data_IF_298886096411
#
_entry.id   IF_298886096411
#
_cell.length_a   1.000
_cell.length_b   1.000
_cell.length_c   1.000
_cell.angle_alpha   90.00
_cell.angle_beta   90.00
_cell.angle_gamma   90.00
#
_symmetry.space_group_name_H-M   'P 1'
#
loop_
_entity.id
_entity.type
_entity.pdbx_description
1 polymer ?
#
# COMPACT_ATOMS: atom_id res chain seq x y z
N UNK A 1 3.40 -67.06 19.25
CA UNK A 1 4.26 -66.85 17.66
C UNK A 1 2.92 -66.36 16.77
N UNK A 2 3.64 -65.33 16.18
CA UNK A 2 2.61 -65.08 14.90
C UNK A 2 3.73 -63.88 14.66
N UNK A 3 3.94 -63.94 13.49
CA UNK A 3 5.48 -63.73 12.57
C UNK A 3 5.21 -62.21 12.74
N UNK A 4 6.66 -61.55 12.42
CA UNK A 4 7.29 -60.50 12.39
C UNK A 4 6.82 -60.27 10.62
N UNK A 5 6.03 -60.16 9.88
CA UNK A 5 6.34 -59.32 8.40
C UNK A 5 7.63 -57.91 8.19
N UNK A 6 8.60 -58.38 7.72
CA UNK A 6 9.94 -57.74 7.37
C UNK A 6 9.43 -57.38 6.57
N UNK A 7 8.73 -55.89 6.50
CA UNK A 7 8.46 -54.83 5.68
C UNK A 7 9.68 -54.93 4.89
N UNK A 8 10.44 -55.43 4.35
CA UNK A 8 11.40 -55.22 3.44
C UNK A 8 11.17 -54.06 1.99
N UNK A 9 11.09 -52.66 2.01
CA UNK A 9 11.11 -51.71 0.87
C UNK A 9 11.23 -52.19 -0.15
N UNK A 10 9.98 -52.33 -1.06
CA UNK A 10 9.93 -52.34 -2.10
C UNK A 10 11.07 -51.60 -2.99
N UNK A 11 11.87 -51.91 -3.50
CA UNK A 11 13.08 -51.23 -4.21
C UNK A 11 13.27 -51.97 -6.34
N UNK A 12 13.07 -51.09 -7.01
CA UNK A 12 13.03 -51.11 -8.20
C UNK A 12 14.87 -50.84 -8.72
N UNK A 13 15.53 -51.89 -9.22
CA UNK A 13 16.79 -51.04 -10.29
C UNK A 13 16.13 -50.47 -11.06
N UNK A 14 16.58 -48.82 -11.68
CA UNK A 14 16.86 -48.60 -13.02
C UNK A 14 18.20 -48.58 -13.32
N UNK A 15 18.58 -48.43 -14.51
CA UNK A 15 19.97 -47.54 -15.04
C UNK A 15 19.45 -46.56 -15.54
N UNK A 16 20.36 -45.69 -15.24
CA UNK A 16 20.31 -44.43 -15.84
C UNK A 16 22.15 -44.01 -16.11
N UNK A 17 22.14 -42.89 -17.13
CA UNK A 17 23.54 -42.36 -17.70
C UNK A 17 23.75 -41.13 -17.36
N UNK A 18 25.01 -41.15 -17.04
CA UNK A 18 25.70 -39.85 -16.23
C UNK A 18 26.88 -38.99 -16.82
N UNK A 19 27.18 -38.22 -17.05
CA UNK A 19 28.71 -37.10 -17.63
C UNK A 19 29.59 -37.70 -17.06
N UNK A 20 30.39 -37.90 -17.10
CA UNK A 20 31.77 -38.79 -16.53
C UNK A 20 32.13 -37.64 -15.62
N UNK A 21 32.07 -36.33 -16.00
CA UNK A 21 32.61 -35.66 -14.83
C UNK A 21 31.20 -35.48 -13.32
N UNK A 22 30.53 -36.02 -13.68
CA UNK A 22 29.80 -35.95 -12.94
C UNK A 22 29.46 -37.25 -11.73
N UNK A 23 29.78 -38.22 -12.37
CA UNK A 23 30.10 -39.33 -11.46
C UNK A 23 31.40 -39.30 -11.10
N UNK A 24 32.51 -38.50 -11.20
CA UNK A 24 33.56 -38.47 -10.44
C UNK A 24 33.48 -37.47 -9.44
N UNK A 25 32.38 -36.30 -9.31
CA UNK A 25 31.68 -35.61 -8.60
C UNK A 25 31.14 -36.48 -7.50
N UNK A 26 30.20 -37.22 -7.74
CA UNK A 26 29.67 -37.70 -6.90
C UNK A 26 30.65 -39.13 -6.23
N UNK A 27 31.61 -39.44 -6.79
CA UNK A 27 32.39 -40.38 -5.67
C UNK A 27 33.26 -39.83 -5.30
N UNK A 28 34.24 -38.61 -5.53
CA UNK A 28 34.42 -37.84 -4.46
C UNK A 28 33.68 -37.16 -3.19
N UNK A 29 32.02 -37.09 -3.08
CA UNK A 29 31.61 -36.58 -2.56
C UNK A 29 31.16 -37.92 -1.44
N UNK A 30 30.56 -38.79 -2.49
CA UNK A 30 30.61 -40.36 -1.85
C UNK A 30 31.80 -40.63 -0.38
N UNK A 31 33.11 -40.31 -1.10
CA UNK A 31 34.46 -40.89 -0.09
C UNK A 31 34.47 -40.20 0.71
N UNK A 32 34.25 -38.36 0.63
CA UNK A 32 33.85 -37.60 1.82
C UNK A 32 33.10 -37.44 2.84
N UNK A 33 32.15 -38.23 2.54
CA UNK A 33 30.90 -38.70 3.48
C UNK A 33 30.84 -40.08 3.82
N UNK A 34 31.70 -40.90 3.49
CA UNK A 34 31.92 -42.62 3.95
C UNK A 34 30.33 -42.94 3.80
N UNK A 35 30.24 -42.85 2.39
CA UNK A 35 28.82 -43.55 2.49
C UNK A 35 28.95 -44.16 0.21
N UNK A 36 28.08 -45.31 0.18
CA UNK A 36 27.84 -44.92 -1.46
C UNK A 36 27.33 -44.18 -2.41
N UNK A 37 27.99 -44.72 -3.29
CA UNK A 37 27.49 -43.18 -4.23
C UNK A 37 26.34 -43.58 -4.59
N UNK A 38 25.59 -44.91 -5.05
CA UNK A 38 24.31 -44.85 -4.85
C UNK A 38 23.23 -44.48 -3.75
N UNK A 39 23.79 -44.01 -2.77
CA UNK A 39 23.01 -43.86 -1.61
C UNK A 39 23.21 -42.03 -1.79
N UNK A 40 24.39 -41.59 -2.41
CA UNK A 40 24.22 -40.33 -2.57
C UNK A 40 23.01 -39.54 -3.70
N UNK A 41 23.48 -40.54 -4.71
CA UNK A 41 22.23 -40.31 -5.78
C UNK A 41 20.97 -40.38 -5.51
N UNK A 42 20.36 -41.20 -4.43
CA UNK A 42 19.12 -41.46 -4.21
C UNK A 42 18.79 -40.35 -3.05
N UNK A 43 19.63 -39.25 -2.51
CA UNK A 43 19.27 -38.81 -1.39
C UNK A 43 19.10 -37.14 -2.40
N UNK A 44 20.08 -37.46 -3.28
CA UNK A 44 19.92 -35.65 -4.63
C UNK A 44 18.69 -36.01 -5.48
N UNK A 45 18.10 -37.41 -5.95
CA UNK A 45 16.76 -37.75 -6.52
C UNK A 45 15.41 -37.39 -5.28
N UNK A 46 15.56 -37.87 -4.39
CA UNK A 46 14.73 -37.60 -3.30
C UNK A 46 14.68 -36.30 -2.83
N UNK A 47 15.64 -35.53 -2.97
CA UNK A 47 15.89 -34.21 -2.49
C UNK A 47 15.19 -33.18 -4.09
N UNK A 48 15.58 -33.93 -4.97
CA UNK A 48 14.99 -32.92 -6.38
C UNK A 48 13.46 -33.14 -6.61
N UNK A 49 13.08 -34.56 -6.01
CA UNK A 49 11.56 -34.76 -6.32
C UNK A 49 10.60 -33.66 -4.91
N UNK A 50 11.38 -33.57 -4.21
CA UNK A 50 10.40 -32.95 -2.77
C UNK A 50 10.91 -31.40 -3.12
N UNK A 51 11.91 -31.09 -3.93
CA UNK A 51 12.00 -29.80 -4.22
C UNK A 51 10.98 -29.41 -5.33
N UNK A 52 10.61 -29.81 -6.46
CA UNK A 52 9.61 -29.42 -7.30
C UNK A 52 7.86 -28.90 -6.63
N UNK A 53 7.84 -30.21 -5.76
CA UNK A 53 6.85 -30.34 -4.77
C UNK A 53 6.79 -29.03 -3.82
N UNK A 54 8.13 -28.52 -3.43
CA UNK A 54 7.94 -27.36 -2.58
C UNK A 54 7.98 -25.69 -3.62
N UNK A 55 8.32 -26.15 -4.92
CA UNK A 55 8.36 -24.91 -5.70
C UNK A 55 6.58 -24.60 -6.14
N UNK A 56 5.79 -25.75 -6.26
CA UNK A 56 4.34 -25.59 -6.45
C UNK A 56 3.38 -25.23 -5.23
N UNK A 57 4.14 -25.62 -4.31
CA UNK A 57 3.72 -24.81 -2.83
C UNK A 57 3.98 -23.01 -2.66
N UNK A 58 5.20 -23.32 -2.85
CA UNK A 58 5.48 -21.69 -2.72
C UNK A 58 4.66 -20.61 -3.75
N UNK A 59 4.76 -21.07 -5.30
CA UNK A 59 3.35 -20.58 -5.89
C UNK A 59 2.41 -20.39 -5.48
N UNK A 60 1.48 -21.67 -5.10
CA UNK A 60 0.23 -21.78 -4.31
C UNK A 60 0.52 -20.14 -3.52
N UNK A 61 1.12 -20.48 -2.43
CA UNK A 61 1.42 -19.80 -1.05
C UNK A 61 1.29 -18.10 -1.51
N UNK A 62 2.13 -17.80 -2.72
CA UNK A 62 2.09 -16.22 -3.29
C UNK A 62 1.02 -15.91 -3.48
N UNK A 63 0.73 -17.11 -4.47
CA UNK A 63 -0.42 -16.54 -5.19
C UNK A 63 -1.79 -16.39 -3.97
N UNK A 64 -1.82 -17.04 -2.70
CA UNK A 64 -2.91 -16.95 -2.03
C UNK A 64 -2.56 -15.44 -1.15
N UNK A 65 -1.28 -15.64 -0.52
CA UNK A 65 -1.15 -14.28 -0.13
C UNK A 65 -1.49 -12.54 -0.94
N UNK A 66 -1.08 -12.94 -2.23
CA UNK A 66 -1.61 -11.70 -3.17
C UNK A 66 -3.12 -11.64 -3.03
N UNK A 67 -3.67 -12.64 -2.93
CA UNK A 67 -5.45 -12.47 -2.73
C UNK A 67 -5.89 -11.57 -2.00
N UNK A 68 -5.47 -12.37 -0.80
CA UNK A 68 -5.46 -11.86 0.55
C UNK A 68 -5.15 -10.48 0.74
N UNK A 69 -3.89 -9.71 0.19
CA UNK A 69 -3.65 -8.83 0.47
C UNK A 69 -4.25 -7.78 -0.45
N UNK A 70 -4.67 -8.23 -1.68
CA UNK A 70 -5.66 -7.47 -2.72
C UNK A 70 -7.08 -7.17 -2.37
N UNK A 71 -7.45 -8.43 -1.65
CA UNK A 71 -9.02 -8.29 -0.76
C UNK A 71 -8.56 -7.44 0.46
N UNK A 72 -7.60 -7.46 0.91
CA UNK A 72 -7.54 -6.14 2.27
C UNK A 72 -7.65 -5.02 1.72
N UNK A 73 -6.37 -4.32 0.99
CA UNK A 73 -6.31 -3.19 0.36
C UNK A 73 -7.29 -2.68 -0.24
N UNK A 74 -8.18 -3.49 -0.75
CA UNK A 74 -9.60 -3.00 -1.60
C UNK A 74 -10.61 -2.92 -0.55
N UNK A 75 -10.48 -3.34 0.33
CA UNK A 75 -11.58 -3.35 1.83
C UNK A 75 -11.15 -2.18 2.24
N UNK A 76 -10.27 -1.74 2.32
CA UNK A 76 -9.65 -0.66 3.01
C UNK A 76 -9.79 0.76 2.54
N UNK A 77 -9.29 0.74 0.66
CA UNK A 77 -10.08 1.63 0.50
C UNK A 77 -11.57 2.07 0.21
N UNK A 78 -12.45 0.95 -0.30
CA UNK A 78 -13.90 1.15 -0.24
C UNK A 78 -13.69 1.94 1.19
N UNK A 79 -13.79 1.54 2.22
CA UNK A 79 -13.83 2.62 3.66
C UNK A 79 -13.42 3.92 3.96
N UNK A 80 -12.27 4.04 2.86
CA UNK A 80 -11.63 4.95 3.08
C UNK A 80 -12.49 6.23 1.86
N UNK A 81 -12.58 5.55 0.91
CA UNK A 81 -13.60 6.18 -0.39
C UNK A 81 -14.89 6.50 0.34
N UNK A 82 -15.35 5.86 1.36
CA UNK A 82 -16.72 6.49 2.37
C UNK A 82 -16.56 7.26 3.33
N UNK A 83 -15.34 7.09 3.62
CA UNK A 83 -15.19 8.22 5.28
C UNK A 83 -14.89 9.36 4.17
N UNK A 84 -13.74 9.82 3.22
CA UNK A 84 -13.79 10.92 2.07
C UNK A 84 -15.13 11.48 2.12
N UNK A 85 -16.14 10.63 1.27
CA UNK A 85 -17.25 11.07 1.05
C UNK A 85 -17.81 11.89 2.28
N UNK A 86 -18.21 11.16 3.72
CA UNK A 86 -19.32 11.93 4.82
C UNK A 86 -18.07 12.98 5.03
N UNK A 87 -16.66 12.82 4.88
CA UNK A 87 -15.97 13.93 5.38
C UNK A 87 -16.26 15.59 4.33
N UNK A 88 -16.17 14.53 3.05
CA UNK A 88 -16.86 16.35 2.25
C UNK A 88 -18.29 16.71 2.16
N UNK A 89 -19.12 16.00 2.68
CA UNK A 89 -21.01 16.34 2.87
C UNK A 89 -19.76 17.07 4.43
N UNK A 90 -20.21 16.87 5.62
CA UNK A 90 -19.72 17.92 6.46
C UNK A 90 -19.13 18.57 6.79
N UNK A 91 -17.79 18.45 5.83
CA UNK A 91 -17.03 19.79 5.14
C UNK A 91 -18.19 21.06 4.12
N UNK A 92 -18.52 20.59 3.73
CA UNK A 92 -19.68 21.13 2.79
C UNK A 92 -20.61 22.01 3.47
N UNK A 93 -21.44 21.05 4.65
CA UNK A 93 -22.50 21.43 5.62
C UNK A 93 -21.79 22.64 6.53
N UNK A 94 -20.43 22.70 7.36
CA UNK A 94 -20.00 23.38 7.88
C UNK A 94 -19.91 24.93 7.07
N UNK A 95 -19.06 24.86 5.85
CA UNK A 95 -19.06 25.80 4.94
C UNK A 95 -20.39 26.43 4.55
N UNK A 96 -21.65 25.78 3.96
CA UNK A 96 -22.68 26.51 4.29
C UNK A 96 -23.03 27.13 5.34
N UNK A 97 -22.94 26.70 6.42
CA UNK A 97 -23.41 27.30 7.89
C UNK A 97 -22.80 28.61 8.28
N UNK A 98 -21.27 28.52 7.93
CA UNK A 98 -20.55 29.89 8.30
C UNK A 98 -21.37 30.48 7.24
N UNK A 99 -21.23 30.72 5.55
CA UNK A 99 -21.70 31.40 4.78
C UNK A 99 -23.35 32.34 5.58
N UNK A 100 -24.28 31.04 5.65
CA UNK A 100 -25.34 31.83 6.44
C UNK A 100 -25.42 32.49 7.81
N UNK A 101 -24.33 32.03 8.70
CA UNK A 101 -24.28 32.93 9.90
C UNK A 101 -23.70 34.16 9.34
N UNK A 102 -22.69 33.97 8.71
CA UNK A 102 -21.88 35.28 8.22
C UNK A 102 -23.57 36.23 7.87
N UNK A 103 -24.03 35.81 6.33
CA UNK A 103 -24.93 36.49 6.16
C UNK A 103 -25.90 37.32 7.00
N UNK A 104 -25.96 36.47 7.79
CA UNK A 104 -27.45 36.81 8.89
C UNK A 104 -26.46 37.85 9.71
N UNK A 105 -25.54 37.95 9.46
CA UNK A 105 -24.92 38.66 10.50
C UNK A 105 -24.41 40.49 10.40
N UNK A 106 -24.09 40.09 8.96
CA UNK A 106 -23.58 41.22 8.09
C UNK A 106 -25.12 42.59 7.86
N UNK A 107 -24.34 43.63 7.47
CA UNK A 107 -25.41 44.64 6.98
C UNK A 107 -25.82 44.47 5.71
N UNK A 108 -27.17 44.41 4.79
CA UNK A 108 -27.37 44.73 4.43
C UNK A 108 -26.60 45.41 3.15
N UNK A 109 -26.18 46.46 3.18
CA UNK A 109 -25.15 47.02 2.71
C UNK A 109 -24.01 46.44 2.01
N UNK A 110 -23.41 45.54 2.90
CA UNK A 110 -21.96 44.87 2.21
C UNK A 110 -22.69 43.34 1.94
N UNK A 111 -23.97 42.63 1.61
CA UNK A 111 -24.19 41.74 1.46
C UNK A 111 -23.03 41.49 0.09
N UNK A 112 -23.35 42.43 -1.07
CA UNK A 112 -22.41 42.63 -2.62
C UNK A 112 -20.73 42.03 -2.14
N UNK A 113 -19.90 42.82 -1.48
CA UNK A 113 -18.75 42.48 -0.89
C UNK A 113 -18.55 41.27 -0.44
N UNK A 114 -19.40 40.78 0.37
CA UNK A 114 -19.44 39.54 1.49
C UNK A 114 -19.51 38.17 0.03
N UNK A 115 -20.46 38.41 -0.81
CA UNK A 115 -20.80 37.37 -2.23
C UNK A 115 -19.50 37.75 -2.98
N UNK A 116 -18.83 38.59 -2.93
CA UNK A 116 -17.27 38.86 -4.12
C UNK A 116 -16.54 37.81 -3.59
N UNK A 117 -15.91 38.05 -1.88
CA UNK A 117 -15.30 37.67 -1.32
C UNK A 117 -15.29 36.16 -1.50
N UNK A 118 -16.41 35.58 -0.87
CA UNK A 118 -17.29 34.10 -1.20
C UNK A 118 -16.47 33.77 -2.33
N UNK A 119 -16.62 33.91 -3.77
CA UNK A 119 -16.77 33.83 -5.17
C UNK A 119 -15.10 33.77 -5.33
N UNK A 120 -14.41 34.52 -4.81
CA UNK A 120 -13.01 34.99 -4.76
C UNK A 120 -12.72 33.54 -4.06
N UNK A 121 -13.18 33.44 -2.44
CA UNK A 121 -12.06 32.02 -2.08
C UNK A 121 -12.76 30.66 -2.23
N UNK A 122 -13.87 30.57 -2.95
CA UNK A 122 -14.31 29.62 -3.76
C UNK A 122 -13.36 29.00 -5.00
N UNK A 123 -12.70 30.33 -5.76
CA UNK A 123 -11.94 30.03 -6.79
C UNK A 123 -10.70 29.49 -6.22
N UNK A 124 -10.30 30.28 -5.63
CA UNK A 124 -8.75 30.17 -5.11
C UNK A 124 -8.78 28.32 -4.74
N UNK A 125 -10.07 28.31 -4.00
CA UNK A 125 -9.71 26.64 -3.50
C UNK A 125 -9.88 25.19 -4.16
N UNK A 126 -11.12 25.93 -5.18
CA UNK A 126 -11.07 24.89 -6.10
C UNK A 126 -9.48 25.34 -7.32
N UNK A 127 -8.77 26.05 -7.46
CA UNK A 127 -7.59 25.63 -7.94
C UNK A 127 -6.42 25.29 -7.14
N UNK A 128 -6.35 25.19 -6.02
CA UNK A 128 -5.80 24.17 -5.10
C UNK A 128 -5.74 22.57 -4.77
N UNK A 129 -7.33 22.52 -5.49
CA UNK A 129 -8.11 20.97 -5.21
C UNK A 129 -7.34 20.45 -6.07
N UNK A 130 -7.40 21.03 -7.64
CA UNK A 130 -6.94 20.97 -9.20
C UNK A 130 -4.98 20.78 -9.15
N UNK A 131 -4.83 21.00 -8.16
CA UNK A 131 -2.79 20.70 -7.64
C UNK A 131 -2.86 19.42 -7.19
N UNK A 132 -1.31 18.83 -7.60
CA UNK A 132 -0.99 17.59 -6.96
C UNK A 132 -0.91 18.30 -4.91
N UNK A 133 -1.35 17.00 -4.65
CA UNK A 133 -1.51 17.44 -3.21
C UNK A 133 -0.30 18.23 -2.58
N UNK A 134 0.72 17.65 -2.40
CA UNK A 134 2.36 18.24 -2.22
C UNK A 134 2.24 19.17 -2.83
N UNK A 135 2.21 20.26 -4.26
CA UNK A 135 2.11 21.60 -4.52
C UNK A 135 1.04 22.21 -4.13
N UNK A 136 0.03 22.00 -3.77
CA UNK A 136 -1.02 22.68 -3.65
C UNK A 136 -0.99 22.95 -1.84
N UNK A 137 -0.60 21.89 -1.28
CA UNK A 137 -0.45 22.52 0.43
C UNK A 137 0.87 23.74 0.48
N UNK A 138 1.99 23.12 -0.06
CA UNK A 138 3.16 24.43 -0.14
C UNK A 138 2.44 25.77 -0.80
N UNK A 139 1.83 26.20 -2.22
CA UNK A 139 0.67 26.72 -2.21
C UNK A 139 -0.26 27.93 -1.43
N UNK A 140 -0.81 26.59 -0.96
CA UNK A 140 -1.30 27.48 0.16
C UNK A 140 -1.01 27.85 1.48
N UNK A 141 -0.05 27.37 1.80
CA UNK A 141 1.41 27.77 3.08
C UNK A 141 1.89 28.90 2.80
N UNK A 142 2.16 29.32 1.19
CA UNK A 142 2.46 30.39 1.06
C UNK A 142 2.04 31.78 0.93
N UNK A 143 0.81 31.27 0.13
CA UNK A 143 0.12 32.08 0.62
C UNK A 143 -0.25 33.81 1.02
N UNK A 144 0.14 35.07 0.56
CA UNK A 144 0.16 35.88 1.13
C UNK A 144 -0.90 36.12 2.42
N UNK A 145 -1.95 35.81 1.72
CA UNK A 145 -3.23 36.22 2.82
C UNK A 145 -3.39 35.16 4.41
N UNK A 146 -2.54 34.00 3.90
CA UNK A 146 -2.81 32.85 4.77
C UNK A 146 -1.23 33.22 5.97
N UNK A 147 -0.42 33.98 5.07
CA UNK A 147 0.88 34.04 6.12
C UNK A 147 0.30 35.22 6.63
N UNK A 148 -0.62 36.11 6.76
CA UNK A 148 -0.99 37.15 7.34
C UNK A 148 -1.97 37.02 8.14
N UNK A 149 -2.90 36.44 7.94
CA UNK A 149 -3.89 35.79 8.77
C UNK A 149 -2.91 34.63 9.52
N UNK A 150 -1.82 34.26 9.47
CA UNK A 150 -1.62 32.99 10.63
C UNK A 150 -0.53 34.13 11.90
N UNK A 151 0.26 35.02 10.75
CA UNK A 151 0.79 36.18 11.87
C UNK A 151 -0.83 36.87 12.90
N UNK A 152 -1.59 36.99 12.69
CA UNK A 152 -2.50 37.63 13.31
C UNK A 152 -2.37 36.80 14.42
N UNK A 153 -2.97 35.97 14.16
CA UNK A 153 -3.46 34.75 15.10
C UNK A 153 -2.48 34.68 16.45
N UNK A 154 -1.21 35.13 15.56
CA UNK A 154 0.23 34.51 16.27
C UNK A 154 0.38 36.39 17.69
N UNK A 155 -0.48 36.95 17.49
CA UNK A 155 -0.05 38.17 18.11
C UNK A 155 0.45 39.67 17.34
N UNK A 156 0.23 39.76 15.93
CA UNK A 156 0.32 40.78 15.28
C UNK A 156 -0.87 41.47 15.54
N UNK A 157 -0.61 42.65 15.23
CA UNK A 157 -1.49 43.94 15.14
C UNK A 157 -2.62 43.57 14.16
N UNK A 158 -3.97 43.69 14.59
CA UNK A 158 -4.84 43.86 13.37
C UNK A 158 -5.07 44.77 12.58
N UNK A 159 -4.54 45.03 11.23
CA UNK A 159 -4.49 45.68 10.25
C UNK A 159 -6.15 45.36 9.81
N UNK A 160 -7.32 45.70 9.19
CA UNK A 160 -8.26 45.87 8.75
C UNK A 160 -7.41 45.49 7.28
N UNK A 161 -8.40 44.53 6.61
CA UNK A 161 -7.93 44.21 5.06
C UNK A 161 -9.15 44.92 4.17
N UNK A 162 -9.04 46.14 3.93
CA UNK A 162 -9.52 46.64 2.79
C UNK A 162 -9.90 45.81 1.69
N UNK A 163 -10.59 44.69 1.17
CA UNK A 163 -11.33 44.55 -0.26
C UNK A 163 -11.37 45.15 -1.51
N UNK A 164 -10.56 46.32 -1.70
CA UNK A 164 -10.78 46.82 -2.87
C UNK A 164 -10.01 45.96 -3.81
N UNK A 165 -10.99 45.14 -4.72
CA UNK A 165 -10.86 44.74 -6.22
C UNK A 165 -12.25 44.11 -6.51
#
# INVERSE_FOLDING_TARGET
MKEKVDNIPKTQKRSVVFPIETLEQIDKLAIKKNVYASEIIREFIEKGLAVNGYEENIDMITDIIHQEIEASIKSLANRLAGMINRLTIISAAAYYANITIISDLIDKDRYSSFEKIEKAARKRALSYANMKSGDAIAKFMDDEEVKKAVAEIKGGDASYVDFDV
#
